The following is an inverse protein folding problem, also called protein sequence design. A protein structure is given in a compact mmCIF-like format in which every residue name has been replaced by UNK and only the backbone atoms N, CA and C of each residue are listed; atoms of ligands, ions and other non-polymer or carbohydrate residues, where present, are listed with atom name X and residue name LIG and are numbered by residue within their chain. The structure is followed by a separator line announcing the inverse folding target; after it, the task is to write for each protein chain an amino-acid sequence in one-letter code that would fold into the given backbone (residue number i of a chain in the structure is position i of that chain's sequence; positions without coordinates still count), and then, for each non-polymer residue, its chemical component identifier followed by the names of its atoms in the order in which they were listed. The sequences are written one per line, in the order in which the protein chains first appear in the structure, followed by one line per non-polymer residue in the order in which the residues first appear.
data_IF_999257806114
#
_entry.id   IF_999257806114
#
_cell.length_a   1.000
_cell.length_b   1.000
_cell.length_c   1.000
_cell.angle_alpha   90.00
_cell.angle_beta   90.00
_cell.angle_gamma   90.00
#
_symmetry.space_group_name_H-M   'P 1'
#
loop_
_entity.id
_entity.type
_entity.pdbx_description
1 polymer ?
#
# COMPACT_ATOMS: atom_id res chain seq x y z
N UNK A 1 8.06 15.30 20.14
CA UNK A 1 6.91 14.44 20.93
C UNK A 1 7.26 13.02 20.13
N UNK A 2 7.04 12.70 19.13
CA UNK A 2 7.40 11.22 18.06
C UNK A 2 8.98 10.50 18.43
N UNK A 3 9.54 11.42 18.35
CA UNK A 3 10.78 10.32 18.79
C UNK A 3 11.02 9.24 20.17
N UNK A 4 9.87 9.88 21.13
CA UNK A 4 9.92 9.20 22.31
C UNK A 4 9.41 7.93 22.00
N UNK A 5 8.61 7.59 20.40
CA UNK A 5 7.96 6.62 20.62
C UNK A 5 8.62 5.48 19.43
N UNK A 6 9.98 6.21 18.98
CA UNK A 6 11.29 5.26 18.39
C UNK A 6 11.35 3.80 18.68
N UNK A 7 11.82 3.42 20.57
CA UNK A 7 11.82 2.19 20.84
C UNK A 7 10.89 1.35 21.03
N UNK A 8 9.63 1.54 20.71
CA UNK A 8 8.95 1.23 21.01
C UNK A 8 8.18 0.42 19.30
N UNK A 9 8.23 1.53 18.07
CA UNK A 9 8.21 0.85 17.04
C UNK A 9 9.86 0.28 16.90
N UNK A 10 10.69 0.48 17.01
CA UNK A 10 12.07 -0.58 16.98
C UNK A 10 11.82 -1.75 17.58
N UNK A 11 11.30 -2.09 18.56
CA UNK A 11 10.64 -3.00 19.44
C UNK A 11 9.51 -3.91 18.14
N UNK A 12 8.95 -3.37 17.88
CA UNK A 12 7.77 -3.92 17.09
C UNK A 12 8.43 -4.54 15.59
N UNK A 13 9.44 -3.38 14.77
CA UNK A 13 10.24 -4.02 13.73
C UNK A 13 11.03 -5.09 13.95
N UNK A 14 11.87 -5.03 14.96
CA UNK A 14 12.65 -6.18 15.15
C UNK A 14 12.05 -7.79 15.61
N UNK A 15 10.96 -7.47 16.51
CA UNK A 15 9.84 -8.52 16.54
C UNK A 15 9.43 -9.06 15.13
N UNK A 16 8.88 -8.37 14.44
CA UNK A 16 8.40 -8.66 13.03
C UNK A 16 9.94 -9.58 12.17
N UNK A 17 10.74 -8.57 12.25
CA UNK A 17 11.53 -9.37 11.29
C UNK A 17 12.73 -10.74 11.78
N UNK A 18 12.37 -10.88 13.49
CA UNK A 18 12.91 -12.14 13.90
C UNK A 18 11.58 -13.26 13.37
N UNK A 19 10.52 -12.92 13.44
CA UNK A 19 9.65 -13.85 12.79
C UNK A 19 9.28 -14.02 10.87
N UNK A 20 10.33 -13.21 10.19
CA UNK A 20 10.57 -13.07 9.09
C UNK A 20 9.15 -12.38 8.09
N UNK A 21 8.72 -11.57 9.11
CA UNK A 21 7.92 -10.13 8.38
C UNK A 21 8.41 -8.76 8.65
N UNK A 22 7.45 -8.15 7.54
CA UNK A 22 7.92 -6.73 8.11
C UNK A 22 6.64 -6.04 7.97
N UNK A 23 6.60 -4.72 8.63
CA UNK A 23 5.62 -4.00 8.87
C UNK A 23 5.73 -3.25 7.48
N UNK A 24 4.16 -3.07 7.80
CA UNK A 24 3.60 -1.97 6.90
C UNK A 24 2.16 -1.35 7.07
N UNK A 25 2.05 -0.13 6.72
CA UNK A 25 1.04 0.42 7.27
C UNK A 25 -0.18 0.57 5.65
N UNK A 26 -1.03 -0.71 6.13
CA UNK A 26 -2.11 -1.10 5.09
C UNK A 26 -3.54 -0.49 5.67
N UNK A 27 -4.08 0.04 4.42
CA UNK A 27 -5.74 0.71 4.73
C UNK A 27 -6.11 -0.96 3.83
N UNK A 28 -7.36 -1.36 4.63
CA UNK A 28 -8.21 -2.20 4.12
C UNK A 28 -10.17 -1.95 3.90
N UNK A 29 -10.34 -2.20 2.70
CA UNK A 29 -11.98 -2.42 2.72
C UNK A 29 -12.39 -3.45 2.30
N UNK A 30 -13.11 -4.29 3.59
CA UNK A 30 -13.67 -5.49 3.78
C UNK A 30 -15.12 -5.52 3.89
N UNK A 31 -15.84 -6.23 3.50
CA UNK A 31 -17.24 -6.44 4.11
C UNK A 31 -17.74 -5.21 4.51
N UNK A 32 -17.61 -3.81 3.48
CA UNK A 32 -18.04 -2.43 3.75
C UNK A 32 -17.15 -1.96 5.03
N UNK A 33 -16.39 -2.40 5.41
CA UNK A 33 -16.16 -1.60 6.38
C UNK A 33 -14.22 -1.11 6.55
N UNK A 34 -13.78 -0.07 6.54
CA UNK A 34 -12.43 0.55 6.20
C UNK A 34 -11.41 0.62 7.55
N UNK A 35 -10.76 0.20 7.54
CA UNK A 35 -9.40 0.19 8.58
C UNK A 35 -8.06 0.41 8.10
N UNK A 36 -7.28 1.41 8.95
CA UNK A 36 -6.06 1.39 8.56
C UNK A 36 -5.38 1.36 9.59
N UNK A 37 -4.19 0.35 9.57
CA UNK A 37 -2.95 0.39 10.89
C UNK A 37 -1.77 -0.17 10.43
N UNK A 38 -1.31 -0.46 11.08
CA UNK A 38 0.44 -0.86 11.19
C UNK A 38 0.02 -2.32 11.19
N UNK A 39 0.58 -3.34 10.53
CA UNK A 39 0.39 -4.62 10.25
C UNK A 39 1.85 -4.91 9.88
N UNK A 40 1.75 -6.37 10.29
CA UNK A 40 2.71 -7.48 10.12
C UNK A 40 2.67 -8.31 8.69
N UNK A 41 3.49 -8.14 7.75
CA UNK A 41 3.26 -8.99 6.74
C UNK A 41 4.23 -10.01 6.08
N UNK A 42 3.49 -11.42 6.03
CA UNK A 42 5.13 -12.01 5.50
C UNK A 42 6.13 -11.59 4.29
N UNK A 43 7.08 -12.18 4.28
CA UNK A 43 7.92 -12.34 3.24
C UNK A 43 6.82 -12.88 1.21
N UNK A 44 5.97 -13.40 1.66
CA UNK A 44 5.46 -13.94 0.66
C UNK A 44 4.15 -13.12 0.33
N UNK A 45 3.83 -11.93 1.28
CA UNK A 45 2.84 -11.46 1.10
C UNK A 45 3.30 -10.24 -0.30
N UNK A 46 2.32 -9.98 -1.10
CA UNK A 46 2.71 -8.93 -2.40
C UNK A 46 3.35 -7.24 -1.91
N UNK A 47 2.49 -7.53 -0.53
CA UNK A 47 3.06 -5.82 0.50
C UNK A 47 4.65 -5.66 0.82
N UNK A 48 5.19 -7.33 0.96
CA UNK A 48 6.84 -7.12 1.85
C UNK A 48 7.84 -6.85 0.43
N UNK A 49 7.60 -6.23 -0.86
CA UNK A 49 8.22 -6.47 -1.83
C UNK A 49 8.01 -5.03 -2.46
N UNK A 50 7.16 -3.58 -1.29
CA UNK A 50 7.17 -2.61 -1.56
C UNK A 50 8.46 -1.70 -1.07
N UNK A 51 8.99 -1.03 -1.93
CA UNK A 51 10.30 -0.27 -1.81
C UNK A 51 10.35 1.33 -2.15
N UNK A 52 11.01 1.87 -1.34
CA UNK A 52 10.68 3.78 -1.90
C UNK A 52 9.35 4.05 -1.02
N UNK A 53 9.13 4.95 -2.42
CA UNK A 53 7.54 5.53 -2.77
C UNK A 53 6.95 4.99 -3.36
N UNK A 54 6.42 3.60 -3.67
CA UNK A 54 5.79 2.39 -4.39
C UNK A 54 4.80 2.73 -3.32
N UNK A 55 3.38 2.77 -3.95
CA UNK A 55 2.19 1.83 -3.20
C UNK A 55 1.59 0.91 -3.83
N UNK A 56 0.81 0.14 -3.35
CA UNK A 56 0.06 -1.02 -4.03
C UNK A 56 -1.17 -0.91 -3.38
N UNK A 57 -2.60 -1.39 -4.43
CA UNK A 57 -3.56 -1.94 -4.03
C UNK A 57 -3.64 -3.04 -4.60
N UNK A 58 -4.64 -3.99 -3.97
CA UNK A 58 -4.53 -5.80 -4.07
C UNK A 58 -6.08 -5.28 -4.11
N UNK A 59 -6.73 -5.93 -5.25
CA UNK A 59 -8.19 -6.57 -5.27
C UNK A 59 -8.32 -7.92 -5.13
N UNK A 60 -9.18 -8.13 -4.34
CA UNK A 60 -10.02 -9.42 -4.23
C UNK A 60 -11.34 -9.39 -4.58
N UNK A 61 -11.29 -10.18 -5.34
CA UNK A 61 -13.19 -10.28 -5.79
C UNK A 61 -13.56 -11.65 -6.75
N UNK A 62 -14.95 -11.94 -6.99
CA UNK A 62 -15.20 -13.05 -7.35
C UNK A 62 -14.38 -13.58 -8.54
N UNK A 63 -13.82 -12.55 -9.03
CA UNK A 63 -13.85 -13.16 -10.83
C UNK A 63 -11.75 -13.29 -10.32
N UNK A 64 -11.20 -12.73 -9.12
CA UNK A 64 -9.91 -12.75 -8.83
C UNK A 64 -9.48 -13.05 -7.50
N UNK A 65 -10.47 -14.19 -7.23
CA UNK A 65 -10.44 -14.72 -5.91
C UNK A 65 -9.06 -15.68 -5.67
N UNK A 66 -8.90 -16.65 -6.21
CA UNK A 66 -7.52 -17.42 -6.39
C UNK A 66 -6.05 -16.50 -6.83
N UNK A 67 -6.36 -15.59 -7.53
CA UNK A 67 -5.10 -14.41 -7.95
C UNK A 67 -5.58 -13.07 -8.17
N UNK A 68 -5.54 -12.58 -7.00
CA UNK A 68 -6.08 -10.90 -6.87
C UNK A 68 -5.06 -10.07 -7.53
N UNK A 69 -6.11 -9.62 -8.01
CA UNK A 69 -5.06 -8.05 -9.37
C UNK A 69 -4.54 -7.38 -8.29
N UNK A 70 -2.99 -7.39 -8.76
CA UNK A 70 -2.45 -6.13 -8.12
C UNK A 70 -1.79 -4.96 -9.10
N UNK A 71 -2.22 -3.87 -8.68
CA UNK A 71 -1.54 -2.88 -8.93
C UNK A 71 -0.63 -2.05 -8.16
N UNK A 72 0.86 -2.17 -8.98
CA UNK A 72 1.65 -1.38 -8.00
C UNK A 72 2.39 -0.09 -8.92
N UNK A 73 3.12 0.60 -8.18
CA UNK A 73 3.73 1.65 -8.86
C UNK A 73 4.24 3.32 -8.22
N UNK A 74 4.72 3.54 -8.36
CA UNK A 74 5.28 5.44 -7.54
C UNK A 74 3.58 5.94 -7.63
N UNK A 75 3.69 5.65 -5.62
CA UNK A 75 2.76 6.48 -4.91
C UNK A 75 2.68 7.87 -5.11
N UNK A 76 3.74 8.37 -5.24
CA UNK A 76 4.46 9.68 -4.89
C UNK A 76 5.38 10.13 -5.84
N UNK A 77 5.56 12.07 -6.03
CA UNK A 77 6.53 12.56 -7.30
C UNK A 77 5.78 13.80 -8.14
N UNK A 78 6.31 14.55 -8.16
CA UNK A 78 5.43 15.24 -9.06
C UNK A 78 5.06 15.37 -10.57
N UNK A 79 6.27 14.15 -11.32
CA UNK A 79 5.93 13.75 -12.58
C UNK A 79 4.91 13.22 -12.47
N UNK A 80 4.57 11.97 -11.53
CA UNK A 80 4.05 10.64 -11.79
C UNK A 80 2.46 11.03 -11.29
N UNK A 81 2.67 12.63 -10.44
CA UNK A 81 1.25 12.63 -10.04
C UNK A 81 0.59 13.74 -11.20
N UNK A 82 1.64 14.91 -11.57
CA UNK A 82 1.07 15.74 -12.85
C UNK A 82 0.23 15.03 -14.01
N UNK A 83 1.07 13.88 -14.22
CA UNK A 83 0.28 13.02 -15.32
C UNK A 83 -0.96 12.48 -15.04
N UNK A 84 -0.98 11.57 -13.70
CA UNK A 84 -2.24 11.51 -13.35
C UNK A 84 -3.48 12.41 -13.68
N UNK A 85 -3.16 13.79 -13.27
CA UNK A 85 -3.73 15.09 -13.35
C UNK A 85 -4.06 15.01 -14.78
N UNK A 86 -3.08 15.29 -15.75
CA UNK A 86 -3.30 14.93 -17.06
C UNK A 86 -3.88 13.89 -17.46
N UNK A 87 -4.17 12.90 -17.70
CA UNK A 87 -4.47 11.76 -18.04
C UNK A 87 -6.27 12.36 -17.70
N UNK A 88 -6.86 12.70 -16.07
CA UNK A 88 -8.30 12.79 -16.52
C UNK A 88 -8.59 14.23 -16.99
N UNK A 89 -7.45 15.33 -17.73
CA UNK A 89 -8.20 16.24 -18.35
C UNK A 89 -8.40 15.97 -19.37
N UNK A 90 -7.66 14.74 -20.48
CA UNK A 90 -7.66 14.45 -21.71
C UNK A 90 -9.25 13.59 -21.53
N UNK A 91 -9.24 13.04 -20.03
CA UNK A 91 -10.34 11.88 -20.68
C UNK A 91 -11.94 12.90 -20.43
N UNK A 92 -11.58 13.54 -19.70
CA UNK A 92 -12.67 14.65 -19.49
C UNK A 92 -13.09 15.41 -21.24
N UNK A 93 -12.01 15.75 -21.87
CA UNK A 93 -12.28 16.66 -22.82
C UNK A 93 -12.75 15.57 -23.80
N UNK A 94 -12.51 14.73 -24.04
CA UNK A 94 -12.56 13.63 -24.88
C UNK A 94 -14.20 12.94 -24.74
N UNK A 95 -14.90 13.71 -23.54
CA UNK A 95 -16.41 13.13 -23.14
C UNK A 95 -17.19 14.29 -23.13
N UNK A 96 -16.60 15.43 -23.49
CA UNK A 96 -17.33 17.10 -23.81
C UNK A 96 -17.93 16.72 -25.64
#
# INVERSE_FOLDING_TARGET
ALKKEDADFEKKRKNAAQNGKSLRMIAKLENGKATIGLEEVSSNSPFATLSGSDNMIVFTTDRYAERPLVIRGPGAGAEVTAAGVFAEIVRIGNHL
#
